data_IF_564890168593
#
_entry.id   IF_564890168593
#
_cell.length_a   1.000
_cell.length_b   1.000
_cell.length_c   1.000
_cell.angle_alpha   90.00
_cell.angle_beta   90.00
_cell.angle_gamma   90.00
#
_symmetry.space_group_name_H-M   'P 1'
#
loop_
_entity.id
_entity.type
_entity.pdbx_description
1 polymer ?
#
# COMPACT_ATOMS: atom_id res chain seq x y z
N UNK A 1 8.71 20.67 18.68
CA UNK A 1 7.69 20.22 17.83
C UNK A 1 7.39 21.21 16.71
N UNK A 2 7.28 21.07 15.42
CA UNK A 2 6.91 22.02 14.73
C UNK A 2 5.33 21.42 14.72
N UNK A 3 5.03 22.67 14.61
CA UNK A 3 2.82 22.70 14.59
C UNK A 3 2.91 23.29 13.11
N UNK A 4 1.99 22.67 12.31
CA UNK A 4 1.82 22.83 10.84
C UNK A 4 0.53 24.22 11.05
N UNK A 5 0.65 24.70 9.97
CA UNK A 5 -0.33 25.83 10.13
C UNK A 5 -1.68 25.26 9.30
N UNK A 6 -2.95 25.60 9.55
CA UNK A 6 -4.39 24.92 9.19
C UNK A 6 -4.07 24.90 7.84
N UNK A 7 -3.30 26.08 6.87
CA UNK A 7 -3.86 25.72 5.44
C UNK A 7 -2.77 24.62 4.82
N UNK A 8 -1.59 24.47 5.58
CA UNK A 8 -0.80 23.84 5.36
C UNK A 8 -1.58 22.48 5.41
N UNK A 9 -2.41 21.75 6.51
CA UNK A 9 -2.71 21.08 6.85
C UNK A 9 -3.80 20.61 5.91
N UNK A 10 -4.58 21.43 5.31
CA UNK A 10 -5.68 21.32 4.46
C UNK A 10 -5.27 21.05 3.01
N UNK A 11 -3.82 21.43 2.68
CA UNK A 11 -3.33 21.29 1.55
C UNK A 11 -2.85 19.52 1.77
N UNK A 12 -2.20 18.96 2.73
CA UNK A 12 -2.06 17.70 3.21
C UNK A 12 -2.58 16.98 2.63
N UNK A 13 -4.10 17.17 3.27
CA UNK A 13 -5.41 16.08 3.23
C UNK A 13 -5.60 15.78 1.93
N UNK A 14 -5.24 16.49 0.94
CA UNK A 14 -5.58 16.70 -0.74
C UNK A 14 -4.54 15.68 -1.28
N UNK A 15 -3.57 15.45 -0.74
CA UNK A 15 -2.94 13.90 -1.32
C UNK A 15 -3.11 12.72 -2.08
N UNK A 16 -3.08 12.40 -2.97
CA UNK A 16 -3.73 10.88 -3.17
C UNK A 16 -1.76 9.90 -3.28
N UNK A 17 -1.70 9.37 -2.50
CA UNK A 17 -0.67 8.46 -2.50
C UNK A 17 -0.85 6.97 -3.11
N UNK A 18 -0.60 6.39 -4.28
CA UNK A 18 -0.93 5.14 -5.08
C UNK A 18 0.10 3.91 -4.18
N UNK A 19 -0.98 3.45 -4.01
CA UNK A 19 -0.45 1.90 -3.66
C UNK A 19 0.49 1.03 -4.57
N UNK A 20 1.52 0.44 -4.73
CA UNK A 20 2.21 -0.95 -5.48
C UNK A 20 1.17 -2.19 -4.85
N UNK A 21 1.00 -3.14 -5.72
CA UNK A 21 -0.02 -4.19 -5.59
C UNK A 21 1.13 -5.04 -4.73
N UNK A 22 2.52 -4.89 -5.62
CA UNK A 22 3.25 -6.12 -4.94
C UNK A 22 3.57 -5.82 -3.75
N UNK A 23 3.49 -4.63 -3.17
CA UNK A 23 4.05 -4.16 -1.77
C UNK A 23 3.65 -5.56 -0.64
N UNK A 24 2.06 -5.64 -0.70
CA UNK A 24 1.40 -6.52 0.45
C UNK A 24 2.02 -8.19 0.13
N UNK A 25 2.87 -8.01 -0.78
CA UNK A 25 3.30 -9.94 -1.04
C UNK A 25 4.31 -10.19 0.24
N UNK A 26 4.96 -11.40 -0.01
CA UNK A 26 6.40 -11.50 1.26
C UNK A 26 7.25 -10.68 0.34
N UNK A 27 8.04 -10.34 1.40
CA UNK A 27 9.63 -9.22 0.97
C UNK A 27 10.52 -10.35 1.06
N UNK A 28 11.27 -9.94 0.49
CA UNK A 28 12.95 -10.19 1.05
C UNK A 28 13.92 -9.69 0.03
N UNK A 29 15.30 -10.50 -0.20
CA UNK A 29 16.43 -10.22 -0.82
C UNK A 29 16.80 -11.29 -1.57
N UNK A 30 17.59 -10.74 -2.90
CA UNK A 30 18.23 -11.94 -3.23
C UNK A 30 18.47 -13.25 -2.99
N UNK A 31 19.22 -13.08 -1.45
CA UNK A 31 19.63 -14.09 -1.16
C UNK A 31 17.90 -15.31 -0.35
N UNK A 32 17.36 -13.90 0.55
CA UNK A 32 16.33 -15.02 0.91
C UNK A 32 14.82 -14.02 0.78
N UNK A 33 13.81 -14.83 0.99
CA UNK A 33 12.41 -14.49 1.41
C UNK A 33 12.05 -14.72 2.47
N UNK A 34 10.91 -14.25 2.92
CA UNK A 34 10.47 -14.38 4.47
C UNK A 34 8.96 -14.14 4.63
N UNK A 35 8.52 -15.59 4.77
CA UNK A 35 6.65 -15.35 5.01
C UNK A 35 6.18 -15.23 5.96
N UNK A 36 5.01 -14.11 6.38
CA UNK A 36 4.02 -13.93 7.48
C UNK A 36 2.86 -14.55 7.22
N UNK A 37 2.61 -14.91 8.57
CA UNK A 37 1.12 -15.40 8.42
C UNK A 37 0.07 -14.63 7.95
N UNK A 38 -0.74 -14.99 7.05
CA UNK A 38 -1.65 -14.32 6.30
C UNK A 38 -1.48 -13.36 5.11
N UNK A 39 0.21 -13.24 4.88
CA UNK A 39 0.25 -12.62 3.52
C UNK A 39 -1.02 -12.98 2.31
N UNK A 40 -1.30 -11.79 1.31
CA UNK A 40 -2.22 -12.50 0.24
C UNK A 40 -1.75 -13.28 -0.74
N UNK A 41 -2.74 -14.38 -0.71
CA UNK A 41 -2.58 -15.32 -1.97
C UNK A 41 -2.80 -14.50 -3.11
N UNK A 42 -3.91 -14.14 -3.41
CA UNK A 42 -4.10 -13.76 -4.65
C UNK A 42 -4.50 -12.24 -4.90
N UNK A 43 -4.47 -11.69 -6.38
CA UNK A 43 -4.98 -10.18 -6.04
C UNK A 43 -5.79 -9.60 -5.84
N UNK A 44 -6.81 -10.48 -5.57
CA UNK A 44 -7.81 -9.50 -4.56
C UNK A 44 -8.11 -9.44 -3.43
N UNK A 45 -7.45 -10.56 -2.22
CA UNK A 45 -6.70 -9.94 -1.03
C UNK A 45 -5.55 -9.27 -0.92
N UNK A 46 -4.98 -8.81 -1.77
CA UNK A 46 -3.68 -7.67 -2.29
C UNK A 46 -4.70 -6.16 -2.31
N UNK A 47 -6.03 -6.75 -2.56
CA UNK A 47 -6.83 -5.37 -2.87
C UNK A 47 -7.46 -5.28 -1.76
N UNK A 48 -8.14 -6.16 -1.36
CA UNK A 48 -8.63 -6.17 0.34
C UNK A 48 -7.88 -5.18 1.09
N UNK A 49 -6.20 -6.03 1.45
CA UNK A 49 -5.42 -5.14 2.01
C UNK A 49 -4.93 -3.89 1.83
N UNK A 50 -4.62 -3.49 0.45
CA UNK A 50 -5.20 -2.26 0.31
C UNK A 50 -6.06 -1.15 0.33
N UNK A 51 -7.53 -1.86 0.46
CA UNK A 51 -8.40 -1.18 0.87
C UNK A 51 -8.42 -0.73 2.45
N UNK A 52 -7.90 -1.56 3.13
CA UNK A 52 -7.41 -1.31 5.07
C UNK A 52 -6.76 -0.29 4.95
N UNK A 53 -5.32 -0.06 4.18
CA UNK A 53 -4.35 0.85 3.82
C UNK A 53 -5.57 2.43 4.03
N UNK A 54 -6.13 2.44 3.15
CA UNK A 54 -7.22 3.77 2.76
C UNK A 54 -8.15 4.14 3.48
N UNK A 55 -8.71 2.73 4.24
CA UNK A 55 -9.91 3.31 5.17
C UNK A 55 -8.87 3.55 6.78
N UNK A 56 -7.69 3.47 6.88
CA UNK A 56 -7.42 4.15 7.88
C UNK A 56 -6.39 5.34 7.76
N UNK A 57 -6.14 5.84 6.47
CA UNK A 57 -5.26 6.99 5.99
C UNK A 57 -5.95 7.91 5.56
N UNK A 58 -7.12 7.61 4.45
CA UNK A 58 -7.34 8.27 3.49
C UNK A 58 -7.02 8.87 2.23
N UNK A 59 -5.81 8.42 2.33
CA UNK A 59 -4.53 8.88 1.32
C UNK A 59 -4.41 8.21 0.22
N UNK A 60 -4.66 6.75 0.15
CA UNK A 60 -4.43 5.67 -0.87
C UNK A 60 -6.05 5.56 -1.78
N UNK A 61 -6.27 6.21 -2.57
CA UNK A 61 -7.32 5.34 -3.26
C UNK A 61 -7.49 4.76 -4.26
N UNK A 62 -6.22 4.69 -5.20
CA UNK A 62 -5.55 4.20 -6.15
C UNK A 62 -4.43 3.04 -5.84
N UNK A 63 -4.65 1.80 -6.56
CA UNK A 63 -3.59 0.44 -6.67
C UNK A 63 -2.97 0.45 -7.81
N UNK A 64 -2.04 0.68 -7.78
CA UNK A 64 -0.82 0.40 -8.63
C UNK A 64 -0.62 -1.18 -9.54
N UNK A 65 -1.19 -2.18 -10.30
CA UNK A 65 -1.24 -3.25 -10.46
C UNK A 65 -0.12 -3.87 -10.79
N UNK A 66 0.28 -4.47 -10.74
CA UNK A 66 1.88 -5.00 -11.48
C UNK A 66 1.50 -6.64 -11.75
N UNK A 67 1.49 -6.80 -13.42
CA UNK A 67 1.17 -8.48 -14.09
C UNK A 67 2.44 -8.98 -13.81
N UNK A 68 2.55 -10.28 -13.14
CA UNK A 68 3.73 -11.13 -13.27
C UNK A 68 2.93 -12.49 -13.50
N UNK A 69 3.61 -12.52 -15.31
CA UNK A 69 3.45 -14.07 -15.59
C UNK A 69 3.90 -14.67 -15.13
N UNK A 70 3.30 -15.80 -13.89
CA UNK A 70 4.26 -17.16 -13.63
C UNK A 70 4.32 -18.17 -14.66
N UNK A 71 5.80 -18.39 -15.28
CA UNK A 71 6.10 -19.21 -16.18
C UNK A 71 5.75 -20.84 -14.94
#
# INVERSE_FOLDING_TARGET
MTTLSPEILAELEKQSIELPSWAFGNSGTRFRVFGTPGTPRDPYEKIADAAQVHAHTALAPVVALHMVEKA
#
